data_IF_957032922017
#
_entry.id   IF_957032922017
#
_cell.length_a   1.000
_cell.length_b   1.000
_cell.length_c   1.000
_cell.angle_alpha   90.00
_cell.angle_beta   90.00
_cell.angle_gamma   90.00
#
_symmetry.space_group_name_H-M   'P 1'
#
loop_
_entity.id
_entity.type
_entity.pdbx_description
1 polymer ?
#
# COMPACT_ATOMS: atom_id res chain seq x y z
N UNK A 1 -27.22 -14.00 5.40
CA UNK A 1 -26.44 -13.17 6.09
C UNK A 1 -25.06 -13.29 5.74
N UNK A 2 -24.96 -14.71 4.70
CA UNK A 2 -23.32 -14.82 3.84
C UNK A 2 -23.09 -14.34 3.16
N UNK A 3 -23.76 -13.35 2.29
CA UNK A 3 -23.13 -12.82 1.26
C UNK A 3 -21.88 -11.41 1.71
N UNK A 4 -22.90 -10.83 2.11
CA UNK A 4 -21.98 -9.60 3.27
C UNK A 4 -21.05 -10.02 3.90
N UNK A 5 -20.62 -10.46 4.51
CA UNK A 5 -19.88 -11.19 5.37
C UNK A 5 -18.41 -11.91 4.66
N UNK A 6 -18.71 -12.39 3.66
CA UNK A 6 -17.49 -12.56 2.66
C UNK A 6 -16.79 -10.91 1.68
N UNK A 7 -17.79 -10.32 1.87
CA UNK A 7 -17.76 -8.87 1.04
C UNK A 7 -15.96 -8.15 2.22
N UNK A 8 -16.62 -8.22 3.26
CA UNK A 8 -15.60 -6.81 4.19
C UNK A 8 -14.20 -8.29 4.60
N UNK A 9 -14.56 -9.65 4.39
CA UNK A 9 -13.35 -10.69 4.95
C UNK A 9 -12.24 -10.22 3.61
N UNK A 10 -12.65 -9.71 2.39
CA UNK A 10 -12.09 -9.82 0.92
C UNK A 10 -11.83 -8.38 0.91
N UNK A 11 -12.15 -7.75 1.73
CA UNK A 11 -11.43 -6.14 1.61
C UNK A 11 -10.14 -6.19 2.53
N UNK A 12 -10.44 -6.99 3.86
CA UNK A 12 -9.15 -7.17 4.68
C UNK A 12 -7.92 -7.73 4.12
N UNK A 13 -7.92 -8.96 2.88
CA UNK A 13 -7.24 -9.90 2.47
C UNK A 13 -6.72 -8.69 1.55
N UNK A 14 -7.63 -7.90 0.99
CA UNK A 14 -6.88 -6.65 -0.32
C UNK A 14 -6.13 -5.78 0.05
N UNK A 15 -6.63 -5.22 1.57
CA UNK A 15 -5.85 -4.53 2.70
C UNK A 15 -4.54 -5.46 3.10
N UNK A 16 -4.11 -6.39 3.53
CA UNK A 16 -3.07 -6.87 3.32
C UNK A 16 -2.18 -7.10 2.49
N UNK A 17 -2.87 -7.67 1.80
CA UNK A 17 -1.48 -7.83 0.14
C UNK A 17 -1.10 -6.50 -0.16
N UNK A 18 -1.78 -5.31 -0.42
CA UNK A 18 -1.52 -4.19 -0.34
C UNK A 18 -0.11 -3.49 0.24
N UNK A 19 -0.40 -3.87 1.85
CA UNK A 19 0.48 -3.51 3.11
C UNK A 19 1.79 -4.50 2.60
N UNK A 20 1.37 -5.58 2.23
CA UNK A 20 2.58 -6.60 1.81
C UNK A 20 4.07 -6.69 0.49
N UNK A 21 2.87 -5.73 -0.40
CA UNK A 21 3.25 -5.20 -1.69
C UNK A 21 4.06 -4.01 -1.28
N UNK A 22 3.77 -3.35 -0.76
CA UNK A 22 4.37 -1.89 -0.82
C UNK A 22 5.71 -1.92 0.40
N UNK A 23 5.88 -3.18 1.01
CA UNK A 23 6.77 -3.17 2.10
C UNK A 23 8.18 -3.58 1.12
N UNK A 24 7.48 -4.89 0.47
CA UNK A 24 8.72 -5.18 -0.47
C UNK A 24 9.25 -4.69 -1.81
N UNK A 25 8.14 -3.69 -2.10
CA UNK A 25 8.37 -2.39 -3.23
C UNK A 25 9.80 -1.80 -2.54
N UNK A 26 9.10 -0.93 -1.46
CA UNK A 26 9.97 -0.05 -0.49
C UNK A 26 11.27 -0.80 -0.10
N UNK A 27 11.40 -1.70 0.41
CA UNK A 27 12.57 -2.52 0.93
C UNK A 27 13.50 -2.60 -0.83
N UNK A 28 13.01 -2.61 -1.74
CA UNK A 28 13.79 -3.28 -3.21
C UNK A 28 13.97 -1.72 -3.45
N UNK A 29 13.74 -1.07 -3.13
CA UNK A 29 13.45 0.18 -3.86
C UNK A 29 15.13 0.68 -3.34
N UNK A 30 14.67 1.09 -1.65
CA UNK A 30 16.16 1.33 -0.92
C UNK A 30 17.19 0.72 -0.74
N UNK A 31 16.90 -0.83 -1.31
CA UNK A 31 18.04 -1.71 -1.39
C UNK A 31 18.71 -1.02 -2.70
N UNK A 32 18.20 -0.74 -3.74
CA UNK A 32 18.74 -0.40 -4.98
C UNK A 32 19.71 0.85 -4.85
N UNK A 33 19.06 1.87 -4.36
CA UNK A 33 19.26 3.08 -4.21
C UNK A 33 20.42 3.22 -2.93
N UNK A 34 20.65 2.33 -1.77
CA UNK A 34 21.91 2.04 -1.09
C UNK A 34 22.92 1.75 -1.68
N UNK A 35 22.44 0.74 -2.83
CA UNK A 35 23.90 0.21 -3.60
C UNK A 35 24.17 1.34 -4.53
N UNK A 36 23.63 1.78 -4.93
CA UNK A 36 23.59 3.09 -6.41
C UNK A 36 24.56 3.84 -5.55
N UNK A 37 24.36 4.42 -4.37
CA UNK A 37 25.38 5.24 -3.63
C UNK A 37 26.32 4.63 -3.06
N UNK A 38 26.34 3.41 -2.66
CA UNK A 38 27.92 2.84 -2.12
C UNK A 38 28.76 2.40 -3.72
N UNK A 39 28.62 2.71 -5.14
CA UNK A 39 28.94 2.86 -5.63
C UNK A 39 30.16 4.26 -6.42
N UNK A 40 29.30 5.03 -5.67
CA UNK A 40 29.37 6.34 -6.27
C UNK A 40 30.78 7.29 -5.61
N UNK A 41 31.37 7.84 -6.29
CA UNK A 41 33.21 8.13 -6.16
C UNK A 41 33.68 6.53 -5.64
N UNK A 42 33.25 5.25 -5.55
CA UNK A 42 34.76 4.59 -5.60
C UNK A 42 34.69 3.54 -6.98
N UNK A 43 33.55 2.77 -7.38
CA UNK A 43 33.48 2.38 -8.42
C UNK A 43 32.82 3.06 -9.55
N UNK A 44 31.99 3.92 -9.74
CA UNK A 44 31.63 4.47 -10.66
C UNK A 44 32.21 6.36 -10.45
N UNK A 45 32.97 6.81 -11.40
CA UNK A 45 33.71 8.00 -11.64
C UNK A 45 32.77 8.80 -13.15
N UNK A 46 33.12 10.23 -12.68
CA UNK A 46 32.42 10.85 -13.38
C UNK A 46 31.12 10.64 -13.79
N UNK A 47 30.67 10.72 -15.39
CA UNK A 47 29.51 10.74 -15.86
C UNK A 47 28.58 9.80 -15.33
N UNK A 48 29.15 8.94 -15.24
CA UNK A 48 28.64 7.42 -14.04
C UNK A 48 28.41 7.46 -13.21
N UNK A 49 29.31 8.42 -12.05
CA UNK A 49 28.83 8.50 -10.60
C UNK A 49 27.69 9.70 -10.84
N UNK A 50 27.19 10.52 -11.83
CA UNK A 50 26.46 11.59 -11.58
C UNK A 50 25.14 10.79 -12.19
N UNK A 51 25.01 9.98 -12.99
CA UNK A 51 23.75 9.17 -13.91
C UNK A 51 23.16 8.03 -12.51
N UNK A 52 24.23 7.96 -11.85
CA UNK A 52 23.80 6.41 -10.62
C UNK A 52 23.10 7.57 -9.52
N UNK A 53 24.06 8.91 -9.40
CA UNK A 53 23.54 10.29 -8.69
C UNK A 53 21.59 10.10 -8.71
N UNK A 54 21.53 10.45 -10.02
CA UNK A 54 20.23 10.23 -10.73
C UNK A 54 18.83 10.21 -10.50
N UNK A 55 19.95 8.78 -10.96
CA UNK A 55 19.02 7.47 -10.37
C UNK A 55 18.39 7.16 -8.70
N UNK A 56 19.50 7.34 -8.29
CA UNK A 56 18.84 6.94 -7.02
C UNK A 56 18.25 7.76 -6.41
N UNK A 57 18.19 9.50 -6.99
CA UNK A 57 17.40 10.63 -6.32
C UNK A 57 15.61 10.17 -7.18
N UNK A 58 15.59 9.42 -8.27
CA UNK A 58 14.31 8.85 -9.29
C UNK A 58 14.03 7.65 -8.20
N UNK A 59 14.78 6.77 -7.93
CA UNK A 59 14.31 5.76 -6.86
C UNK A 59 13.32 6.44 -5.71
N UNK A 60 14.07 7.41 -4.63
CA UNK A 60 13.92 7.67 -3.85
C UNK A 60 12.27 8.76 -4.14
N UNK A 61 12.27 9.72 -5.34
CA UNK A 61 11.42 10.09 -5.56
C UNK A 61 9.70 9.23 -5.85
N UNK A 62 10.22 8.27 -6.59
CA UNK A 62 9.32 7.68 -7.28
C UNK A 62 8.76 6.38 -5.83
N UNK A 63 9.90 6.05 -4.89
CA UNK A 63 9.58 5.14 -3.77
C UNK A 63 8.30 6.16 -2.92
N UNK A 64 8.26 7.83 -2.43
CA UNK A 64 7.81 8.80 -1.74
C UNK A 64 6.33 8.80 -2.35
N UNK A 65 6.28 8.36 -3.87
CA UNK A 65 4.79 9.11 -4.66
C UNK A 65 4.10 7.41 -4.71
N UNK A 66 4.84 6.19 -4.19
CA UNK A 66 4.63 4.97 -4.51
C UNK A 66 3.72 4.92 -2.92
N UNK A 67 4.58 5.19 -1.93
CA UNK A 67 4.00 5.19 -0.38
C UNK A 67 2.60 5.87 0.15
N UNK A 68 2.93 7.52 -0.64
CA UNK A 68 1.24 8.20 -0.83
C UNK A 68 0.39 7.55 -1.58
N UNK A 69 0.45 6.93 -2.52
CA UNK A 69 -0.73 6.51 -3.08
C UNK A 69 -1.25 4.85 -2.30
N UNK A 70 0.09 4.29 -1.76
CA UNK A 70 -0.34 3.25 -0.96
C UNK A 70 -1.35 3.45 -0.01
N UNK A 71 -0.40 4.55 0.95
CA UNK A 71 -1.36 5.16 2.25
C UNK A 71 -2.94 5.74 2.17
N UNK A 72 -3.00 6.39 0.44
CA UNK A 72 -4.62 6.78 0.02
C UNK A 72 -5.53 5.80 0.00
N UNK A 73 -4.65 4.77 -0.84
CA UNK A 73 -5.47 3.63 -1.16
C UNK A 73 -5.77 2.52 0.41
N UNK A 74 -5.28 2.16 1.08
CA UNK A 74 -5.31 1.80 1.96
C UNK A 74 -6.57 2.55 2.99
N UNK A 75 -6.87 3.66 3.22
CA UNK A 75 -7.47 4.41 3.89
C UNK A 75 -8.89 4.13 3.08
N UNK A 76 -8.52 4.75 1.80
CA UNK A 76 -10.12 4.26 0.64
C UNK A 76 -10.48 2.90 1.15
N UNK A 77 -9.89 2.07 1.22
CA UNK A 77 -9.90 0.48 1.75
C UNK A 77 -10.98 0.64 3.36
N UNK A 78 -10.15 1.08 3.64
CA UNK A 78 -10.58 1.19 5.17
C UNK A 78 -12.01 1.49 5.06
N UNK A 79 -12.02 2.96 5.09
CA UNK A 79 -13.41 3.59 4.99
C UNK A 79 -14.57 2.65 4.08
N UNK A 80 -14.19 2.25 3.25
CA UNK A 80 -15.07 1.19 2.18
C UNK A 80 -15.72 -0.10 3.16
N UNK A 81 -14.80 -0.60 3.94
CA UNK A 81 -14.74 -1.83 5.17
C UNK A 81 -15.60 -1.04 6.08
N UNK A 82 -15.84 0.25 6.51
CA UNK A 82 -16.30 0.47 7.62
C UNK A 82 -17.59 0.79 7.75
N UNK A 83 -18.03 1.41 6.47
CA UNK A 83 -19.53 1.53 5.77
C UNK A 83 -20.06 -0.06 5.45
N UNK A 84 -19.17 -0.77 4.77
CA UNK A 84 -20.21 -2.15 4.52
C UNK A 84 -20.54 -3.02 5.93
N UNK A 85 -19.89 -2.73 6.87
CA UNK A 85 -19.59 -3.25 8.48
C UNK A 85 -21.26 -2.67 8.77
N UNK A 86 -20.86 -1.31 8.82
CA UNK A 86 -22.27 -0.50 9.41
C UNK A 86 -23.59 -0.80 8.74
N UNK A 87 -23.77 -0.89 7.39
CA UNK A 87 -24.29 -1.65 6.44
C UNK A 87 -25.34 -2.71 6.88
N UNK A 88 -24.01 -3.54 7.63
CA UNK A 88 -24.71 -4.72 7.81
C UNK A 88 -25.23 -5.12 9.17
N UNK A 89 -24.70 -4.12 10.20
CA UNK A 89 -25.38 -3.99 11.37
C UNK A 89 -26.35 -3.31 11.49
N UNK A 90 -26.58 -2.44 10.76
CA UNK A 90 -28.25 -1.82 10.58
C UNK A 90 -29.34 -3.15 9.83
N UNK A 91 -28.63 -3.41 9.02
CA UNK A 91 -29.55 -4.76 8.43
C UNK A 91 -29.92 -5.96 9.44
N UNK A 92 -28.88 -6.12 9.96
CA UNK A 92 -29.26 -7.24 11.29
C UNK A 92 -30.28 -6.54 12.31
N UNK A 93 -29.91 -5.54 13.00
CA UNK A 93 -31.21 -4.94 13.57
C UNK A 93 -32.29 -4.72 13.39
N UNK A 94 -32.62 -4.30 11.83
CA UNK A 94 -33.77 -4.33 10.76
C UNK A 94 -34.84 -5.79 10.95
N UNK A 95 -34.22 -6.53 11.26
CA UNK A 95 -34.43 -8.32 10.85
C UNK A 95 -34.91 -8.18 12.23
N UNK A 96 -34.61 -8.40 13.18
CA UNK A 96 -34.82 -8.67 14.80
C UNK A 96 -36.17 -8.08 15.10
N UNK A 97 -36.41 -6.72 14.44
CA UNK A 97 -37.52 -6.00 14.70
C UNK A 97 -39.03 -5.99 13.75
N UNK A 98 -38.83 -6.81 12.44
CA UNK A 98 -39.97 -7.36 11.51
C UNK A 98 -39.90 -8.45 12.05
N UNK A 99 -39.59 -9.66 12.93
CA UNK A 99 -40.39 -10.75 13.19
C UNK A 99 -40.44 -10.70 14.32
N UNK A 100 -41.07 -9.95 15.58
CA UNK A 100 -41.29 -9.58 16.61
C UNK A 100 -42.99 -9.79 16.50
#
# INVERSE_FOLDING_TARGET
MGSMSLHYAGIDSAITDLEAHSKTMHEAMTSLQDYLNSKINHELQGDYAVAAGQLATTLHNADGQMTQKITAAHQALTEIRNVIKDADMRASTHFDHVQG
#
